data_IF_910088744284
#
_entry.id   IF_910088744284
#
_cell.length_a   1.000
_cell.length_b   1.000
_cell.length_c   1.000
_cell.angle_alpha   90.00
_cell.angle_beta   90.00
_cell.angle_gamma   90.00
#
_symmetry.space_group_name_H-M   'P 1'
#
loop_
_entity.id
_entity.type
_entity.pdbx_description
1 polymer ?
#
# COMPACT_ATOMS: atom_id res chain seq x y z
N UNK A 1 -13.17 10.75 1.55
CA UNK A 1 -13.06 9.41 0.24
C UNK A 1 -11.83 9.36 0.00
N UNK A 2 -11.12 7.88 0.31
CA UNK A 2 -10.11 7.39 -0.01
C UNK A 2 -10.44 6.59 -1.21
N UNK A 3 -9.69 6.89 -2.35
CA UNK A 3 -9.83 6.48 -3.56
C UNK A 3 -8.79 5.32 -3.41
N UNK A 4 -9.30 4.06 -3.69
CA UNK A 4 -8.43 2.89 -3.57
C UNK A 4 -8.72 2.17 -4.74
N UNK A 5 -7.35 1.60 -5.43
CA UNK A 5 -7.35 0.66 -6.40
C UNK A 5 -6.12 -0.71 -6.31
N UNK A 6 -6.88 -1.63 -6.84
CA UNK A 6 -5.98 -2.95 -6.89
C UNK A 6 -5.85 -3.29 -8.24
N UNK A 7 -4.49 -2.99 -8.53
CA UNK A 7 -3.86 -4.25 -9.63
C UNK A 7 -3.36 -5.59 -9.39
N UNK A 8 -3.80 -6.46 -9.79
CA UNK A 8 -3.29 -7.71 -10.16
C UNK A 8 -3.08 -7.98 -11.18
N UNK A 9 -1.31 -8.13 -11.55
CA UNK A 9 -0.90 -9.03 -12.78
C UNK A 9 -0.13 -10.28 -11.86
N UNK A 10 0.07 -10.98 -13.31
CA UNK A 10 1.09 -11.93 -13.39
C UNK A 10 2.35 -11.71 -14.38
N UNK A 11 3.59 -12.23 -14.34
CA UNK A 11 4.49 -11.44 -14.77
C UNK A 11 5.38 -12.68 -15.01
N UNK A 12 4.96 -13.75 -16.64
CA UNK A 12 6.47 -14.82 -16.60
C UNK A 12 8.13 -14.80 -17.26
N UNK A 13 8.32 -15.20 -16.08
CA UNK A 13 10.15 -14.78 -15.73
C UNK A 13 10.28 -15.94 -16.31
N UNK A 14 11.11 -15.95 -17.57
CA UNK A 14 11.92 -17.55 -18.19
C UNK A 14 13.35 -17.18 -18.20
N UNK A 15 14.28 -17.71 -17.94
CA UNK A 15 15.68 -17.90 -17.61
C UNK A 15 16.45 -19.08 -18.02
N UNK A 16 17.25 -19.18 -18.97
CA UNK A 16 18.12 -20.07 -19.18
C UNK A 16 19.71 -19.72 -18.32
N UNK A 17 19.55 -20.09 -17.30
CA UNK A 17 21.27 -20.58 -16.41
C UNK A 17 21.95 -21.41 -17.28
N UNK A 18 23.52 -21.47 -17.06
CA UNK A 18 24.67 -22.20 -17.24
C UNK A 18 25.27 -22.22 -16.03
N UNK A 19 25.09 -23.83 -15.15
CA UNK A 19 25.37 -23.65 -13.61
C UNK A 19 27.00 -24.35 -13.70
N UNK A 20 28.04 -23.74 -13.93
CA UNK A 20 29.42 -24.24 -14.01
C UNK A 20 29.42 -25.20 -13.09
N UNK A 21 29.87 -26.40 -13.59
CA UNK A 21 30.28 -27.99 -12.96
C UNK A 21 29.46 -28.47 -12.43
N UNK A 22 28.26 -28.26 -13.19
CA UNK A 22 27.01 -29.25 -12.97
C UNK A 22 27.36 -30.85 -13.39
N UNK A 23 28.21 -31.23 -14.27
CA UNK A 23 28.85 -32.24 -14.53
C UNK A 23 28.43 -33.71 -13.82
N UNK A 24 28.77 -33.43 -12.40
CA UNK A 24 29.24 -34.18 -11.46
C UNK A 24 28.03 -33.65 -10.00
N UNK A 25 27.33 -33.06 -10.68
CA UNK A 25 26.26 -32.60 -9.51
C UNK A 25 25.16 -32.70 -10.01
N UNK A 26 24.00 -32.95 -9.36
CA UNK A 26 22.40 -33.01 -9.42
C UNK A 26 21.70 -31.58 -8.81
N UNK A 27 20.76 -31.36 -9.18
CA UNK A 27 19.55 -30.09 -9.01
C UNK A 27 18.59 -30.89 -8.22
N UNK A 28 18.93 -30.45 -6.89
CA UNK A 28 17.77 -31.15 -6.19
C UNK A 28 16.69 -30.45 -5.94
N UNK A 29 16.75 -28.79 -5.74
CA UNK A 29 15.44 -28.02 -5.88
C UNK A 29 16.20 -26.34 -6.43
N UNK A 30 15.08 -25.78 -6.66
CA UNK A 30 15.09 -24.87 -6.78
C UNK A 30 14.20 -23.26 -6.00
N UNK A 31 14.52 -22.92 -5.70
CA UNK A 31 13.62 -21.81 -4.88
C UNK A 31 13.75 -20.26 -5.64
N UNK A 32 12.93 -19.65 -5.80
CA UNK A 32 12.74 -18.19 -6.20
C UNK A 32 12.20 -17.62 -5.22
N UNK A 33 13.04 -16.19 -5.45
CA UNK A 33 12.42 -14.99 -4.00
C UNK A 33 12.77 -13.94 -5.02
N UNK A 34 11.38 -13.25 -4.93
CA UNK A 34 10.70 -12.11 -5.77
C UNK A 34 11.14 -10.98 -4.50
N UNK A 35 12.47 -9.76 -5.19
CA UNK A 35 12.29 -8.37 -4.29
C UNK A 35 12.02 -7.17 -5.19
N UNK A 36 11.09 -6.21 -5.00
CA UNK A 36 11.22 -4.89 -5.19
C UNK A 36 12.70 -4.21 -5.01
N UNK A 37 13.09 -3.68 -5.91
CA UNK A 37 14.46 -2.59 -5.56
C UNK A 37 14.00 -1.16 -5.29
N UNK A 38 13.12 -0.38 -6.46
CA UNK A 38 12.70 0.63 -7.21
C UNK A 38 11.15 0.56 -7.50
N UNK A 39 10.77 1.97 -6.92
CA UNK A 39 9.80 2.22 -7.68
C UNK A 39 9.74 3.69 -8.35
N UNK A 40 9.59 3.46 -9.28
CA UNK A 40 9.10 4.62 -10.14
C UNK A 40 7.94 5.75 -10.62
N UNK A 41 7.81 6.30 -10.28
CA UNK A 41 6.65 7.37 -10.48
C UNK A 41 6.30 8.14 -11.53
N UNK A 42 6.32 7.78 -12.72
CA UNK A 42 5.60 8.98 -13.83
C UNK A 42 4.54 9.40 -14.44
N UNK A 43 3.97 10.60 -14.17
CA UNK A 43 2.63 10.69 -14.71
C UNK A 43 1.21 9.94 -14.51
N UNK A 44 1.03 9.00 -15.31
CA UNK A 44 -0.45 8.07 -15.28
C UNK A 44 0.59 6.83 -15.03
N UNK A 45 1.74 6.38 -14.80
CA UNK A 45 2.36 4.76 -14.84
C UNK A 45 3.27 4.81 -13.66
N UNK A 46 3.55 3.61 -13.29
CA UNK A 46 4.13 3.10 -11.90
C UNK A 46 4.62 2.29 -12.75
N UNK A 47 6.35 2.07 -12.26
CA UNK A 47 6.81 1.05 -12.82
C UNK A 47 7.77 0.24 -11.47
N UNK A 48 7.95 -0.58 -11.35
CA UNK A 48 8.89 -1.28 -10.48
C UNK A 48 9.61 -2.15 -11.22
N UNK A 49 11.00 -1.62 -10.88
CA UNK A 49 12.38 -2.72 -10.48
C UNK A 49 12.71 -3.17 -9.63
N UNK A 50 12.67 -4.89 -10.13
CA UNK A 50 12.83 -5.62 -9.15
C UNK A 50 14.00 -6.90 -9.63
N UNK A 51 14.00 -7.61 -8.66
CA UNK A 51 14.76 -9.19 -8.84
C UNK A 51 14.20 -10.09 -8.14
N UNK A 52 14.72 -11.10 -9.14
CA UNK A 52 14.57 -12.55 -8.52
C UNK A 52 15.23 -13.36 -9.01
N UNK A 53 15.96 -13.61 -7.15
CA UNK A 53 16.60 -14.50 -6.29
C UNK A 53 16.29 -15.94 -6.90
N UNK A 54 17.03 -16.73 -7.89
CA UNK A 54 17.28 -18.13 -7.29
C UNK A 54 18.02 -18.61 -6.79
N UNK A 55 17.87 -19.67 -5.83
CA UNK A 55 18.68 -20.22 -4.88
C UNK A 55 18.40 -21.94 -5.50
N UNK A 56 19.59 -21.99 -6.18
CA UNK A 56 19.56 -23.78 -6.88
C UNK A 56 20.26 -24.80 -5.69
N UNK A 57 19.80 -25.58 -5.25
CA UNK A 57 20.41 -26.60 -4.42
C UNK A 57 21.08 -27.78 -5.18
N UNK A 58 22.27 -28.14 -4.51
CA UNK A 58 22.94 -29.10 -5.47
C UNK A 58 23.66 -29.91 -4.41
N UNK A 59 23.57 -31.51 -5.47
CA UNK A 59 24.21 -32.68 -4.40
C UNK A 59 25.05 -33.15 -5.64
N UNK A 60 26.76 -33.71 -5.06
CA UNK A 60 27.18 -34.19 -5.53
C UNK A 60 27.14 -35.99 -5.57
N UNK A 61 27.56 -36.84 -6.33
CA UNK A 61 27.59 -38.48 -5.73
C UNK A 61 27.86 -38.72 -4.09
N UNK A 62 28.59 -38.07 -3.49
CA UNK A 62 28.77 -38.33 -2.26
C UNK A 62 27.85 -37.67 -1.06
N UNK A 63 27.13 -37.45 -1.35
CA UNK A 63 25.55 -36.42 -1.22
C UNK A 63 26.29 -35.20 -0.14
N UNK A 64 27.33 -34.74 -0.95
CA UNK A 64 27.37 -33.04 -0.24
C UNK A 64 26.66 -32.16 -0.76
N UNK A 65 26.02 -30.94 0.05
CA UNK A 65 25.57 -30.26 -0.61
C UNK A 65 25.88 -28.96 -1.03
N UNK A 66 25.22 -28.28 -2.07
CA UNK A 66 25.79 -27.00 -2.08
C UNK A 66 24.43 -26.31 -2.50
N UNK A 67 24.84 -24.51 -2.67
CA UNK A 67 23.67 -23.73 -2.90
C UNK A 67 24.53 -22.42 -3.63
N UNK A 68 23.78 -22.68 -5.11
CA UNK A 68 24.34 -21.49 -6.25
C UNK A 68 23.31 -20.10 -5.79
N UNK A 69 23.13 -19.34 -6.01
CA UNK A 69 22.65 -17.93 -6.67
C UNK A 69 22.95 -17.16 -7.63
N UNK A 70 21.71 -16.82 -8.18
CA UNK A 70 21.55 -15.87 -9.27
C UNK A 70 20.72 -15.19 -9.26
N UNK A 71 20.90 -13.81 -9.51
CA UNK A 71 19.46 -12.96 -9.53
C UNK A 71 19.34 -12.41 -11.13
N UNK A 72 18.07 -12.49 -11.33
CA UNK A 72 17.76 -12.23 -12.40
C UNK A 72 16.76 -10.79 -12.04
N UNK A 73 17.09 -9.47 -12.91
CA UNK A 73 16.58 -8.32 -13.31
C UNK A 73 15.34 -8.72 -13.70
N UNK A 74 13.83 -7.97 -13.40
CA UNK A 74 13.08 -7.92 -13.44
C UNK A 74 12.17 -5.91 -13.86
N UNK A 75 11.85 -5.83 -15.02
CA UNK A 75 10.84 -4.58 -14.93
C UNK A 75 9.01 -4.87 -15.21
N UNK A 76 8.23 -4.47 -14.16
CA UNK A 76 6.80 -4.37 -14.12
C UNK A 76 6.34 -2.97 -14.63
N UNK A 77 5.55 -2.63 -15.52
CA UNK A 77 4.70 -1.38 -15.34
C UNK A 77 3.37 -1.27 -15.02
N UNK A 78 3.06 -0.39 -14.87
CA UNK A 78 0.86 -0.20 -14.35
C UNK A 78 0.43 0.99 -14.57
N UNK A 79 -0.30 0.93 -15.57
CA UNK A 79 -1.19 2.50 -15.45
C UNK A 79 -1.86 2.88 -13.87
N UNK A 80 -1.10 3.73 -13.40
CA UNK A 80 -2.32 4.33 -12.23
C UNK A 80 -3.57 5.09 -12.32
N UNK A 81 -4.04 5.15 -11.22
CA UNK A 81 -5.04 5.94 -11.13
C UNK A 81 -5.04 7.62 -11.60
N UNK A 82 -4.67 8.48 -12.51
CA UNK A 82 -4.26 9.59 -12.79
C UNK A 82 -3.31 9.91 -12.45
N UNK A 83 -2.49 11.59 -11.46
CA UNK A 83 -1.13 11.43 -11.70
C UNK A 83 -0.35 10.39 -10.70
N UNK A 84 0.37 9.86 -10.84
CA UNK A 84 0.87 8.61 -10.06
C UNK A 84 1.65 9.02 -8.63
N UNK A 85 2.31 10.29 -8.73
CA UNK A 85 3.11 11.16 -7.76
C UNK A 85 2.59 11.28 -6.69
N UNK A 86 0.96 11.47 -6.83
CA UNK A 86 0.41 12.06 -5.43
C UNK A 86 -0.48 10.71 -4.73
N UNK A 87 0.10 9.40 -4.83
CA UNK A 87 -0.23 8.32 -4.92
C UNK A 87 0.83 7.70 -3.69
N UNK A 88 0.11 6.47 -2.68
CA UNK A 88 0.90 5.87 -2.26
C UNK A 88 0.65 4.49 -2.80
N UNK A 89 1.27 3.32 -2.85
CA UNK A 89 1.13 2.18 -3.27
C UNK A 89 1.84 1.31 -2.69
N UNK A 90 1.23 0.08 -2.47
CA UNK A 90 1.84 -1.49 -1.66
C UNK A 90 1.69 -2.26 -2.72
N UNK A 91 2.59 -2.99 -2.49
CA UNK A 91 2.99 -3.99 -3.85
C UNK A 91 3.26 -5.14 -2.89
N UNK A 92 2.82 -6.49 -3.33
CA UNK A 92 2.81 -7.90 -2.55
C UNK A 92 3.76 -8.44 -3.64
N UNK A 93 4.47 -9.84 -3.47
CA UNK A 93 5.03 -10.46 -4.86
C UNK A 93 4.96 -11.87 -4.18
N UNK A 94 4.30 -12.75 -5.11
CA UNK A 94 3.87 -13.87 -4.71
C UNK A 94 4.84 -15.26 -6.08
N UNK A 95 4.97 -15.73 -5.68
CA UNK A 95 5.35 -17.03 -6.71
C UNK A 95 4.62 -18.45 -6.82
N UNK A 96 3.01 -17.45 -8.32
CA UNK A 96 2.37 -18.62 -8.46
C UNK A 96 2.83 -19.84 -8.82
N UNK A 97 3.90 -20.17 -9.47
CA UNK A 97 4.35 -21.22 -10.24
C UNK A 97 5.74 -21.09 -10.55
N UNK A 98 5.88 -22.28 -10.08
CA UNK A 98 8.08 -22.14 -10.51
C UNK A 98 7.80 -23.83 -10.86
N UNK A 99 9.00 -23.90 -11.75
CA UNK A 99 9.33 -24.97 -12.49
C UNK A 99 10.53 -25.07 -12.85
N UNK A 100 11.34 -25.93 -13.09
CA UNK A 100 12.79 -25.82 -13.98
C UNK A 100 13.03 -27.32 -14.49
N UNK A 101 14.22 -27.38 -15.98
CA UNK A 101 14.17 -28.03 -16.58
C UNK A 101 15.83 -28.75 -16.68
N UNK A 102 16.54 -29.20 -16.01
CA UNK A 102 17.94 -29.86 -16.15
C UNK A 102 18.27 -30.36 -17.19
N UNK A 103 18.75 -29.64 -18.19
CA UNK A 103 19.62 -29.98 -19.63
C UNK A 103 21.29 -30.59 -19.59
N UNK A 104 21.62 -31.29 -20.38
CA UNK A 104 22.96 -31.67 -20.79
C UNK A 104 23.78 -30.53 -20.64
N UNK A 105 24.77 -30.82 -19.94
CA UNK A 105 25.90 -29.76 -19.92
C UNK A 105 25.69 -28.79 -18.59
N UNK A 106 25.08 -28.85 -17.77
CA UNK A 106 24.89 -28.24 -16.63
C UNK A 106 23.93 -26.58 -17.21
N UNK A 107 23.07 -27.27 -18.22
CA UNK A 107 21.82 -25.87 -18.25
C UNK A 107 20.66 -26.72 -17.72
N UNK A 108 20.17 -25.16 -16.92
CA UNK A 108 19.18 -25.24 -16.02
C UNK A 108 18.19 -24.12 -16.70
N UNK A 109 16.86 -24.10 -16.99
CA UNK A 109 15.73 -23.65 -17.16
C UNK A 109 14.89 -23.33 -16.72
N UNK A 110 14.39 -22.42 -15.86
CA UNK A 110 13.97 -21.75 -14.80
C UNK A 110 12.68 -21.04 -15.70
N UNK A 111 11.67 -21.18 -15.27
CA UNK A 111 9.94 -20.88 -15.11
C UNK A 111 9.37 -20.80 -13.85
N UNK A 112 9.06 -19.47 -14.00
CA UNK A 112 8.82 -18.48 -12.69
C UNK A 112 7.66 -17.51 -12.93
N UNK A 113 6.33 -17.63 -13.01
CA UNK A 113 5.27 -16.94 -12.72
C UNK A 113 5.34 -16.09 -11.14
N UNK A 114 5.37 -15.21 -11.55
CA UNK A 114 5.43 -13.74 -10.14
C UNK A 114 4.23 -13.41 -10.74
N UNK A 115 3.35 -12.99 -9.72
CA UNK A 115 2.19 -12.43 -9.20
C UNK A 115 2.23 -11.00 -8.48
N UNK A 116 1.96 -10.16 -8.67
CA UNK A 116 2.55 -8.72 -8.63
C UNK A 116 0.76 -8.06 -8.47
N UNK A 117 0.81 -8.04 -7.11
CA UNK A 117 -0.41 -7.06 -6.74
C UNK A 117 0.01 -5.82 -5.75
N UNK A 118 -0.46 -5.31 -6.48
CA UNK A 118 -0.45 -3.61 -6.38
C UNK A 118 -1.95 -3.11 -5.66
N UNK A 119 -1.74 -2.28 -4.59
CA UNK A 119 -2.61 -1.33 -4.13
C UNK A 119 -1.95 0.04 -4.13
N UNK A 120 -2.47 0.95 -5.15
CA UNK A 120 -2.90 1.82 -4.59
C UNK A 120 -3.92 3.05 -3.78
N UNK A 121 -3.66 3.83 -3.23
CA UNK A 121 -3.77 5.06 -2.63
C UNK A 121 -3.93 6.66 -2.61
N UNK A 122 -5.10 7.25 -2.71
CA UNK A 122 -5.11 8.34 -3.32
C UNK A 122 -4.75 9.10 -1.46
N UNK A 123 -3.73 10.26 -0.96
CA UNK A 123 -3.88 10.60 0.14
C UNK A 123 -4.32 11.67 -0.23
N UNK A 124 -5.43 12.20 0.45
CA UNK A 124 -6.31 13.06 0.47
C UNK A 124 -5.51 13.91 1.93
N UNK A 125 -5.44 15.21 1.61
CA UNK A 125 -4.57 15.94 2.76
C UNK A 125 -6.01 16.67 2.81
N UNK A 126 -6.09 16.65 4.43
CA UNK A 126 -7.70 17.32 5.07
C UNK A 126 -6.88 18.20 5.98
N UNK A 127 -7.04 19.48 5.59
CA UNK A 127 -6.85 20.23 6.43
C UNK A 127 -7.35 20.31 7.71
N UNK A 128 -7.22 19.52 8.60
CA UNK A 128 -7.58 19.79 10.18
C UNK A 128 -7.74 20.78 10.70
N UNK A 129 -8.69 21.66 10.90
CA UNK A 129 -8.77 22.94 11.94
C UNK A 129 -7.78 22.39 13.32
N UNK A 130 -6.43 22.25 13.90
CA UNK A 130 -6.28 21.00 15.13
C UNK A 130 -5.94 22.73 16.35
N UNK A 131 -6.25 23.69 16.09
CA UNK A 131 -5.67 25.17 16.53
C UNK A 131 -6.91 26.44 15.80
N UNK A 132 -8.10 26.88 16.94
CA UNK A 132 -8.60 28.32 16.92
C UNK A 132 -7.72 28.93 17.91
N UNK A 133 -6.84 29.80 17.34
CA UNK A 133 -6.47 30.56 18.10
C UNK A 133 -7.63 32.07 18.53
N UNK A 134 -8.02 31.94 19.41
CA UNK A 134 -8.48 33.19 20.36
C UNK A 134 -7.71 34.70 19.94
N UNK A 135 -7.37 35.28 18.98
CA UNK A 135 -6.67 36.71 19.14
C UNK A 135 -8.01 37.74 19.22
N UNK A 136 -7.90 38.13 20.26
CA UNK A 136 -8.97 39.50 20.74
C UNK A 136 -9.63 39.34 21.64
N UNK A 137 -10.05 40.25 22.59
CA UNK A 137 -11.64 40.50 23.40
C UNK A 137 -12.15 40.32 22.61
N UNK A 138 -13.15 39.76 22.61
CA UNK A 138 -14.49 40.13 21.62
C UNK A 138 -15.30 40.57 22.46
N UNK A 139 -15.50 42.22 21.31
CA UNK A 139 -16.36 43.19 21.95
C UNK A 139 -17.51 42.45 21.74
N UNK A 140 -18.21 42.92 22.30
CA UNK A 140 -19.96 42.37 22.41
C UNK A 140 -20.44 42.72 20.78
N UNK A 141 -20.69 42.21 19.81
CA UNK A 141 -21.39 41.91 18.79
C UNK A 141 -22.77 41.52 19.05
N UNK A 142 -23.09 41.57 18.79
CA UNK A 142 -24.72 41.49 18.96
C UNK A 142 -25.21 40.05 17.74
N UNK A 143 -24.74 38.75 18.04
CA UNK A 143 -24.83 37.89 17.98
C UNK A 143 -26.16 37.83 17.13
N UNK A 144 -26.20 37.47 15.99
CA UNK A 144 -28.11 37.05 15.76
C UNK A 144 -27.84 35.34 15.61
N UNK A 145 -27.20 34.75 16.09
CA UNK A 145 -27.10 32.96 16.14
C UNK A 145 -25.84 32.56 17.38
N UNK A 146 -26.23 31.73 17.65
CA UNK A 146 -25.16 30.84 18.83
C UNK A 146 -25.65 29.28 18.26
N UNK A 147 -24.85 28.81 18.31
CA UNK A 147 -24.93 26.94 17.98
C UNK A 147 -24.36 26.51 19.23
N UNK A 148 -24.47 25.84 20.15
CA UNK A 148 -24.32 25.37 21.21
C UNK A 148 -24.88 23.39 20.93
N UNK A 149 -23.57 22.63 20.90
CA UNK A 149 -24.18 21.11 21.05
C UNK A 149 -24.32 20.90 22.97
N UNK A 150 -25.32 20.33 22.67
CA UNK A 150 -25.90 19.80 24.03
C UNK A 150 -24.90 18.25 24.36
N UNK A 151 -24.56 18.42 25.77
CA UNK A 151 -24.24 17.52 26.58
C UNK A 151 -25.00 16.50 27.18
N UNK A 152 -24.67 15.27 27.85
CA UNK A 152 -25.63 14.72 29.23
C UNK A 152 -25.16 15.26 30.24
N UNK A 153 -26.78 15.62 31.00
CA UNK A 153 -26.76 16.22 32.09
C UNK A 153 -26.79 18.15 31.94
N UNK A 154 -27.16 18.55 30.23
CA UNK A 154 -27.30 19.70 29.92
C UNK A 154 -28.95 19.57 30.59
N UNK A 155 -29.54 20.80 31.13
CA UNK A 155 -31.21 21.30 30.88
C UNK A 155 -30.98 22.68 29.76
N UNK A 156 -32.03 22.85 29.39
CA UNK A 156 -32.98 24.05 28.63
C UNK A 156 -32.79 25.39 29.38
N UNK A 157 -32.76 25.07 30.65
CA UNK A 157 -32.52 26.28 31.80
C UNK A 157 -30.76 26.70 32.14
N UNK A 158 -30.16 26.09 32.27
CA UNK A 158 -28.87 26.03 32.31
C UNK A 158 -27.95 26.68 31.48
N UNK A 159 -28.26 25.81 29.63
CA UNK A 159 -28.29 26.68 28.16
C UNK A 159 -28.69 27.90 28.44
N UNK A 160 -29.61 28.68 28.38
CA UNK A 160 -30.47 29.68 28.34
C UNK A 160 -29.36 30.45 29.54
N UNK A 161 -29.52 30.04 30.69
CA UNK A 161 -28.63 31.23 31.58
C UNK A 161 -27.76 31.40 31.33
N UNK A 162 -26.58 30.18 30.48
CA UNK A 162 -25.10 30.67 29.90
C UNK A 162 -24.88 31.24 28.86
N UNK A 163 -25.96 31.72 27.99
CA UNK A 163 -26.09 32.58 26.95
C UNK A 163 -27.42 33.00 26.73
N UNK A 164 -27.75 33.94 27.73
CA UNK A 164 -28.41 35.13 28.18
C UNK A 164 -29.68 34.82 27.18
N UNK A 165 -30.33 33.35 26.99
CA UNK A 165 -30.92 33.87 26.38
C UNK A 165 -32.14 33.72 27.60
N UNK A 166 -34.09 33.13 26.74
CA UNK A 166 -34.71 32.73 27.92
C UNK A 166 -34.79 31.03 26.85
N UNK A 167 -35.81 29.66 27.85
CA UNK A 167 -36.14 28.89 27.89
C UNK A 167 -37.23 28.86 26.78
N UNK A 168 -38.23 29.80 26.47
CA UNK A 168 -39.15 29.77 25.74
C UNK A 168 -38.42 30.07 23.89
N UNK A 169 -37.51 31.01 24.03
CA UNK A 169 -37.07 31.35 22.80
C UNK A 169 -35.95 29.97 22.13
N UNK A 170 -34.87 29.45 23.23
CA UNK A 170 -34.27 27.91 22.97
C UNK A 170 -35.13 27.12 22.05
N UNK A 171 -36.30 26.57 23.01
CA UNK A 171 -37.44 26.15 22.27
C UNK A 171 -38.05 26.45 20.88
N UNK A 172 -38.60 27.30 20.93
CA UNK A 172 -39.30 28.27 19.70
C UNK A 172 -38.09 28.27 18.91
N UNK A 173 -37.29 28.39 18.84
CA UNK A 173 -36.17 28.93 17.38
C UNK A 173 -35.45 27.35 17.09
N UNK A 174 -35.51 25.95 17.73
CA UNK A 174 -35.04 24.70 17.55
C UNK A 174 -36.13 24.15 17.58
N UNK A 175 -37.41 24.54 17.27
CA UNK A 175 -38.54 23.02 17.50
C UNK A 175 -38.75 22.32 18.10
N UNK A 176 -38.34 22.62 19.05
CA UNK A 176 -38.17 21.17 20.83
C UNK A 176 -39.73 20.80 21.18
N UNK A 177 -40.32 20.15 21.12
CA UNK A 177 -41.46 19.59 21.34
C UNK A 177 -41.38 19.10 22.81
N UNK A 178 -41.96 19.23 23.84
CA UNK A 178 -42.59 18.35 25.20
C UNK A 178 -42.23 17.29 24.99
#
# INVERSE_FOLDING_TARGET
MTDKRQIKESKQIREKVNIENLNDKNVIDVNATPTIIREKKENDKISYEGELELQFLLADNEANVETRNLKIPFEHTIESIGNSENLSTDVELEIANQDFIVQDGGNVTSNVDLLIDTNMYRNAKLNIMDQIETTGAIEDEDYSLIIYIVKEGDTLWNIAKKFGSTVEDIVRTNGIED
#
